data_IF_994332638629
#
_entry.id   IF_994332638629
#
_cell.length_a   1.000
_cell.length_b   1.000
_cell.length_c   1.000
_cell.angle_alpha   90.00
_cell.angle_beta   90.00
_cell.angle_gamma   90.00
#
_symmetry.space_group_name_H-M   'P 1'
#
loop_
_entity.id
_entity.type
_entity.pdbx_description
1 polymer ?
#
# COMPACT_ATOMS: atom_id res chain seq x y z
N UNK A 1 55.02 20.87 17.96
CA UNK A 1 53.86 20.56 18.87
C UNK A 1 52.98 21.46 18.41
N UNK A 2 51.77 20.53 17.94
CA UNK A 2 50.49 21.10 17.21
C UNK A 2 49.98 21.49 18.64
N UNK A 3 49.00 22.46 18.96
CA UNK A 3 48.03 22.93 19.64
C UNK A 3 46.51 21.86 19.65
N UNK A 4 46.84 20.67 18.91
CA UNK A 4 45.81 19.74 19.18
C UNK A 4 46.50 18.36 20.11
N UNK A 5 48.15 18.70 20.53
CA UNK A 5 48.42 17.57 21.45
C UNK A 5 48.30 18.13 22.56
N UNK A 6 48.55 19.66 22.77
CA UNK A 6 47.99 20.05 24.57
C UNK A 6 46.57 20.13 24.32
N UNK A 7 45.99 20.30 23.79
CA UNK A 7 44.38 20.13 24.08
C UNK A 7 43.97 18.72 24.48
N UNK A 8 44.26 17.35 24.13
CA UNK A 8 44.41 15.71 24.10
C UNK A 8 44.94 15.68 25.50
N UNK A 9 46.13 16.51 26.54
CA UNK A 9 46.79 16.08 27.06
C UNK A 9 45.67 17.13 28.55
N UNK A 10 45.02 17.97 28.09
CA UNK A 10 44.38 18.43 29.34
C UNK A 10 43.07 17.99 29.28
N UNK A 11 42.38 17.61 28.18
CA UNK A 11 41.30 16.29 28.04
C UNK A 11 41.37 15.17 29.22
N UNK A 12 42.65 14.73 28.84
CA UNK A 12 43.05 13.76 30.02
C UNK A 12 43.30 13.53 31.64
N UNK A 13 43.57 14.98 31.56
CA UNK A 13 43.79 15.59 32.97
C UNK A 13 42.19 15.66 33.85
N UNK A 14 41.16 16.05 32.86
CA UNK A 14 40.23 16.07 33.78
C UNK A 14 39.15 14.71 33.00
N UNK A 15 39.79 13.61 32.71
CA UNK A 15 39.19 12.19 33.07
C UNK A 15 38.24 12.10 31.80
N UNK A 16 38.54 12.70 30.79
CA UNK A 16 37.59 12.62 29.19
C UNK A 16 38.57 12.08 28.15
N UNK A 17 38.75 11.22 27.68
CA UNK A 17 39.11 10.27 27.07
C UNK A 17 39.11 10.74 25.51
N UNK A 18 39.97 11.87 25.20
CA UNK A 18 39.92 12.21 23.38
C UNK A 18 39.97 11.11 22.30
N UNK A 19 40.09 9.97 22.86
CA UNK A 19 39.78 8.73 21.79
C UNK A 19 38.22 7.88 22.43
N UNK A 20 37.59 7.85 23.00
CA UNK A 20 36.67 7.64 23.09
C UNK A 20 35.91 7.25 21.69
N UNK A 21 35.46 6.43 21.01
CA UNK A 21 35.26 6.05 19.99
C UNK A 21 33.80 6.82 19.85
N UNK A 22 33.99 7.52 19.08
CA UNK A 22 32.27 8.49 18.64
C UNK A 22 31.45 6.83 18.99
N UNK A 23 30.55 7.50 19.82
CA UNK A 23 29.06 6.36 20.03
C UNK A 23 28.45 6.25 19.06
N UNK A 24 28.95 4.78 18.63
CA UNK A 24 28.01 4.32 17.36
C UNK A 24 26.38 5.06 17.37
N UNK A 25 26.54 5.86 16.11
CA UNK A 25 25.08 6.68 15.28
C UNK A 25 23.87 5.23 15.35
N UNK A 26 23.10 5.64 16.27
CA UNK A 26 22.09 4.55 16.26
C UNK A 26 21.25 5.01 15.06
N UNK A 27 20.20 4.14 14.93
CA UNK A 27 19.89 4.33 13.83
C UNK A 27 18.25 5.31 14.03
N UNK A 28 17.82 5.15 15.53
CA UNK A 28 17.04 6.34 15.74
C UNK A 28 17.80 7.28 15.35
N UNK A 29 18.87 7.20 15.93
CA UNK A 29 19.54 9.25 16.07
C UNK A 29 19.41 9.73 14.25
N UNK A 30 19.96 8.56 13.58
CA UNK A 30 19.66 9.00 12.09
C UNK A 30 18.55 9.49 11.69
N UNK A 31 17.28 8.57 12.42
CA UNK A 31 16.22 9.17 11.52
C UNK A 31 15.43 10.14 12.50
N UNK A 32 15.68 10.54 13.85
CA UNK A 32 15.53 11.72 14.28
C UNK A 32 16.43 13.52 13.98
N UNK A 33 17.65 13.01 13.30
CA UNK A 33 18.27 13.85 12.51
C UNK A 33 17.32 14.65 10.78
N UNK A 34 16.82 13.13 10.15
CA UNK A 34 16.63 13.35 8.80
C UNK A 34 15.04 14.28 9.77
N UNK A 35 14.05 13.41 10.61
CA UNK A 35 12.78 14.31 11.03
C UNK A 35 13.34 16.03 11.74
N UNK A 36 14.26 16.00 12.05
CA UNK A 36 14.60 17.47 12.11
C UNK A 36 15.12 18.21 11.26
N UNK A 37 15.73 17.73 10.14
CA UNK A 37 15.92 18.20 8.53
C UNK A 37 15.08 19.01 8.39
N UNK A 38 13.61 18.16 8.25
CA UNK A 38 12.22 18.13 7.66
C UNK A 38 11.69 19.35 8.14
N UNK A 39 11.48 19.09 9.67
CA UNK A 39 10.79 20.71 10.39
C UNK A 39 11.82 21.94 9.88
N UNK A 40 12.97 21.25 9.64
CA UNK A 40 13.96 22.94 9.75
C UNK A 40 14.15 23.56 8.08
N UNK A 41 13.22 22.57 7.35
CA UNK A 41 13.18 23.21 5.71
C UNK A 41 14.41 22.39 5.22
N UNK A 42 15.17 21.88 5.24
CA UNK A 42 16.87 21.75 4.77
C UNK A 42 16.19 20.12 4.26
N UNK A 43 15.28 19.15 4.18
CA UNK A 43 15.12 17.99 3.22
C UNK A 43 13.42 18.54 2.85
N UNK A 44 13.09 17.89 2.03
CA UNK A 44 11.60 18.08 1.27
C UNK A 44 11.10 16.90 2.14
N UNK A 45 9.70 16.98 2.27
CA UNK A 45 8.63 15.63 3.33
C UNK A 45 9.31 14.50 2.21
N UNK A 46 9.22 14.33 0.87
CA UNK A 46 9.39 12.98 0.07
C UNK A 46 10.71 12.56 0.34
N UNK A 47 11.63 13.54 0.20
CA UNK A 47 13.06 12.88 0.90
C UNK A 47 13.23 12.18 2.10
N UNK A 48 12.26 12.88 3.34
CA UNK A 48 12.80 12.73 4.33
C UNK A 48 11.91 11.11 4.53
N UNK A 49 10.87 10.91 4.05
CA UNK A 49 9.65 9.26 3.76
C UNK A 49 10.57 8.61 2.84
N UNK A 50 11.23 9.11 2.36
CA UNK A 50 12.20 7.83 1.44
C UNK A 50 13.55 7.44 2.39
N UNK A 51 14.10 8.24 3.23
CA UNK A 51 15.41 7.81 3.68
C UNK A 51 14.75 6.51 5.30
N UNK A 52 13.09 7.27 5.87
CA UNK A 52 12.61 6.73 6.57
C UNK A 52 12.55 4.92 6.26
N UNK A 53 11.90 4.59 4.96
CA UNK A 53 11.43 3.76 4.09
C UNK A 53 12.73 2.51 4.59
N UNK A 54 13.90 3.35 3.85
CA UNK A 54 15.17 2.43 3.26
C UNK A 54 15.55 1.70 4.79
N UNK A 55 15.22 2.21 6.20
CA UNK A 55 15.48 1.57 7.30
C UNK A 55 14.50 0.67 7.44
N UNK A 56 13.01 1.04 7.32
CA UNK A 56 11.74 -0.17 7.34
C UNK A 56 12.25 -1.20 6.32
N UNK A 57 12.94 -0.89 4.78
CA UNK A 57 13.10 -1.68 4.16
C UNK A 57 14.24 -2.89 4.17
N UNK A 58 14.95 -2.65 5.53
CA UNK A 58 15.46 -3.48 5.83
C UNK A 58 15.30 -5.00 6.71
N UNK A 59 14.28 -4.13 7.27
CA UNK A 59 13.43 -5.61 8.01
C UNK A 59 12.27 -6.21 7.67
N UNK A 60 11.58 -5.92 6.75
CA UNK A 60 10.55 -6.26 5.54
C UNK A 60 11.11 -7.89 5.09
N UNK A 61 9.65 -8.31 4.66
CA UNK A 61 10.10 -10.29 4.39
C UNK A 61 9.20 -9.82 3.25
N UNK A 62 9.14 -10.96 2.40
CA UNK A 62 8.01 -10.97 1.17
C UNK A 62 6.93 -11.06 1.33
N UNK A 63 6.12 -11.28 2.28
CA UNK A 63 4.96 -11.33 2.86
C UNK A 63 4.44 -9.76 2.92
N UNK A 64 5.25 -9.26 3.43
CA UNK A 64 5.04 -7.78 3.74
C UNK A 64 4.80 -6.77 2.75
N UNK A 65 5.31 -7.18 1.21
CA UNK A 65 5.55 -6.20 0.10
C UNK A 65 4.90 -6.82 -1.06
N UNK A 66 4.30 -8.41 -0.71
CA UNK A 66 3.94 -9.29 -1.83
C UNK A 66 2.12 -9.06 -2.21
N UNK A 67 2.09 -8.97 -2.94
CA UNK A 67 0.42 -8.77 -3.86
C UNK A 67 -0.03 -10.06 -2.91
N UNK A 68 -0.98 -10.05 -2.34
CA UNK A 68 -1.71 -11.58 -1.60
C UNK A 68 -2.75 -12.52 -2.85
N UNK A 69 -2.59 -13.55 -2.47
CA UNK A 69 -3.18 -14.47 -3.44
C UNK A 69 -4.32 -14.22 -3.84
N UNK A 70 -5.39 -13.79 -2.84
CA UNK A 70 -6.59 -13.46 -3.52
C UNK A 70 -6.16 -12.82 -4.75
N UNK A 71 -5.95 -11.38 -5.05
CA UNK A 71 -5.98 -10.39 -5.53
C UNK A 71 -5.12 -10.99 -7.17
N UNK A 72 -4.65 -12.36 -7.20
CA UNK A 72 -3.76 -12.52 -8.19
C UNK A 72 -4.95 -13.23 -9.63
N UNK A 73 -4.20 -12.19 -10.98
CA UNK A 73 -4.88 -12.66 -11.58
C UNK A 73 -4.28 -13.70 -12.80
N UNK A 74 -4.31 -15.06 -12.52
CA UNK A 74 -3.59 -16.00 -12.72
C UNK A 74 -4.54 -16.94 -14.39
N UNK A 75 -3.31 -17.64 -14.80
CA UNK A 75 -3.87 -18.18 -16.63
C UNK A 75 -4.29 -19.52 -16.30
N UNK A 76 -5.61 -20.38 -16.55
CA UNK A 76 -5.04 -22.14 -16.36
C UNK A 76 -4.24 -21.86 -17.27
N UNK A 77 -3.43 -23.47 -17.56
CA UNK A 77 -2.70 -23.53 -18.69
C UNK A 77 -3.42 -24.37 -20.23
N UNK A 78 -4.49 -24.79 -19.16
CA UNK A 78 -5.71 -25.51 -20.40
C UNK A 78 -6.29 -24.50 -21.21
N UNK A 79 -6.66 -23.33 -21.30
CA UNK A 79 -7.41 -22.27 -21.97
C UNK A 79 -6.84 -22.33 -22.86
N UNK A 80 -7.03 -21.76 -24.16
CA UNK A 80 -6.57 -20.77 -25.51
C UNK A 80 -6.06 -20.22 -25.04
N UNK A 81 -5.46 -19.69 -26.26
CA UNK A 81 -4.01 -18.41 -26.72
C UNK A 81 -5.27 -17.31 -26.45
N UNK A 82 -6.33 -17.29 -27.42
CA UNK A 82 -7.26 -16.05 -27.39
C UNK A 82 -8.22 -15.71 -26.17
N UNK A 83 -8.09 -17.07 -25.52
CA UNK A 83 -9.39 -17.03 -24.29
C UNK A 83 -7.48 -16.31 -23.13
N UNK A 84 -6.74 -16.67 -22.95
CA UNK A 84 -5.69 -15.87 -22.09
C UNK A 84 -5.73 -14.36 -22.36
N UNK A 85 -5.45 -14.52 -23.87
CA UNK A 85 -5.17 -12.86 -24.22
C UNK A 85 -6.16 -11.97 -23.96
N UNK A 86 -7.59 -12.54 -23.45
CA UNK A 86 -8.80 -11.77 -23.34
C UNK A 86 -8.77 -11.08 -21.64
N UNK A 87 -8.24 -12.37 -20.86
CA UNK A 87 -7.87 -11.88 -19.68
C UNK A 87 -6.94 -11.10 -19.00
N UNK A 88 -5.63 -11.05 -20.40
CA UNK A 88 -4.72 -10.04 -19.85
C UNK A 88 -4.92 -8.81 -20.84
N UNK A 89 -5.68 -8.22 -21.91
CA UNK A 89 -6.04 -7.18 -22.06
C UNK A 89 -7.08 -6.75 -20.96
N UNK A 90 -8.17 -7.54 -20.31
CA UNK A 90 -9.20 -6.96 -19.55
C UNK A 90 -8.47 -6.41 -18.23
N UNK A 91 -7.00 -6.89 -17.55
CA UNK A 91 -6.45 -6.86 -16.33
C UNK A 91 -4.88 -5.81 -16.40
N UNK A 92 -4.71 -4.99 -17.97
CA UNK A 92 -3.88 -4.35 -17.70
C UNK A 92 -1.83 -4.94 -17.46
N UNK A 93 -2.08 -5.91 -16.90
CA UNK A 93 -0.43 -6.46 -16.08
C UNK A 93 0.18 -7.14 -17.46
N UNK A 94 1.55 -6.86 -17.03
CA UNK A 94 2.64 -6.86 -18.09
C UNK A 94 3.15 -8.86 -18.17
N UNK A 95 2.97 -9.07 -16.75
CA UNK A 95 2.76 -10.66 -16.35
C UNK A 95 1.92 -11.87 -15.76
N UNK A 96 1.83 -12.43 -16.26
CA UNK A 96 0.72 -13.52 -15.41
C UNK A 96 1.33 -14.70 -14.94
N UNK A 97 1.45 -15.49 -13.55
CA UNK A 97 1.16 -16.66 -13.16
C UNK A 97 0.30 -17.58 -14.20
N UNK A 98 1.18 -18.62 -14.17
CA UNK A 98 -0.02 -19.71 -15.45
C UNK A 98 0.08 -20.81 -14.59
N UNK A 99 -1.15 -21.59 -13.80
CA UNK A 99 -1.44 -22.62 -13.17
C UNK A 99 -2.17 -23.98 -13.54
N UNK A 100 -1.77 -24.85 -13.38
CA UNK A 100 -2.48 -26.41 -13.23
C UNK A 100 -3.77 -26.55 -12.38
N UNK A 101 -4.78 -26.38 -12.60
CA UNK A 101 -6.07 -26.93 -11.86
C UNK A 101 -6.29 -25.95 -10.47
N UNK A 102 -5.48 -25.53 -10.61
CA UNK A 102 -5.45 -23.78 -9.21
C UNK A 102 -4.21 -23.40 -8.76
N UNK A 103 -4.46 -21.97 -8.27
CA UNK A 103 -3.08 -20.91 -7.95
C UNK A 103 -2.29 -21.66 -7.52
N UNK A 104 -2.68 -22.56 -6.51
CA UNK A 104 -1.37 -23.26 -5.47
C UNK A 104 -0.22 -24.28 -6.50
N UNK A 105 -0.70 -24.50 -7.60
CA UNK A 105 0.26 -25.22 -8.50
C UNK A 105 0.65 -24.25 -9.87
N UNK A 106 1.46 -22.96 -9.63
CA UNK A 106 1.87 -22.49 -10.31
C UNK A 106 3.15 -23.38 -11.48
N UNK A 107 2.48 -23.39 -12.65
CA UNK A 107 4.02 -23.82 -13.51
C UNK A 107 4.74 -23.01 -14.48
N UNK A 108 4.39 -21.74 -14.47
CA UNK A 108 5.37 -20.85 -15.05
C UNK A 108 4.84 -19.81 -15.08
N UNK A 109 5.14 -18.75 -16.26
CA UNK A 109 4.34 -17.28 -16.22
C UNK A 109 4.33 -17.16 -17.87
N UNK A 110 3.71 -16.02 -17.93
CA UNK A 110 3.85 -15.54 -19.72
C UNK A 110 3.36 -14.28 -19.30
N UNK A 111 4.45 -13.43 -20.26
CA UNK A 111 4.78 -12.07 -20.87
C UNK A 111 3.56 -11.91 -21.74
N UNK A 112 2.75 -10.51 -21.46
CA UNK A 112 1.53 -10.26 -22.44
C UNK A 112 2.52 -9.95 -23.57
N UNK A 113 3.51 -9.26 -23.83
CA UNK A 113 4.52 -9.21 -24.94
C UNK A 113 4.37 -10.50 -26.14
N UNK A 114 4.67 -11.81 -25.47
CA UNK A 114 4.85 -12.84 -25.65
C UNK A 114 3.97 -13.79 -26.42
N UNK A 115 2.87 -13.34 -25.41
CA UNK A 115 1.29 -13.82 -26.01
C UNK A 115 0.89 -12.59 -27.18
N UNK A 116 1.18 -11.47 -27.27
CA UNK A 116 0.97 -11.07 -28.64
C UNK A 116 1.27 -11.39 -29.55
N UNK A 117 2.60 -11.63 -29.39
CA UNK A 117 3.41 -12.58 -30.88
C UNK A 117 2.88 -13.76 -31.51
N UNK A 118 2.90 -14.18 -30.10
CA UNK A 118 2.00 -15.71 -30.17
C UNK A 118 0.97 -15.99 -31.32
N UNK A 119 -0.48 -14.93 -31.05
CA UNK A 119 -1.38 -14.77 -31.23
C UNK A 119 -1.57 -14.03 -32.46
N UNK A 120 -0.60 -12.95 -33.24
CA UNK A 120 -0.39 -12.47 -34.17
C UNK A 120 0.26 -13.56 -35.32
N UNK A 121 1.38 -14.52 -34.74
CA UNK A 121 1.80 -15.53 -35.94
C UNK A 121 1.01 -17.42 -35.87
N UNK A 122 -0.37 -17.54 -35.25
CA UNK A 122 -0.83 -18.41 -35.24
C UNK A 122 -2.62 -18.48 -34.90
N UNK A 123 -3.39 -17.24 -36.21
CA UNK A 123 -4.47 -17.32 -35.75
C UNK A 123 -5.60 -17.99 -36.69
N UNK A 124 -5.10 -19.40 -36.64
CA UNK A 124 -5.42 -20.55 -37.24
C UNK A 124 -5.95 -21.68 -36.43
N UNK A 125 -5.53 -21.80 -35.58
CA UNK A 125 -5.09 -22.92 -34.24
C UNK A 125 -5.69 -22.32 -32.90
N UNK A 126 -6.35 -22.99 -32.26
CA UNK A 126 -6.58 -22.26 -31.15
C UNK A 126 -5.88 -23.29 -29.85
N UNK A 127 -4.54 -23.16 -29.98
CA UNK A 127 -3.72 -24.69 -28.82
C UNK A 127 -3.97 -24.08 -27.52
N UNK A 128 -4.10 -25.07 -26.96
CA UNK A 128 -3.87 -24.55 -25.27
C UNK A 128 -2.63 -23.98 -25.18
N UNK A 129 -2.76 -22.96 -24.20
CA UNK A 129 -1.28 -22.03 -23.78
C UNK A 129 -0.19 -23.28 -23.60
N UNK A 130 -0.34 -24.45 -22.66
CA UNK A 130 0.67 -25.57 -22.50
C UNK A 130 1.55 -26.03 -23.35
N UNK A 131 0.12 -25.55 -25.43
CA UNK A 131 1.26 -26.54 -26.00
C UNK A 131 1.68 -25.37 -26.69
N UNK A 132 2.01 -24.39 -26.66
CA UNK A 132 2.50 -23.32 -27.34
C UNK A 132 4.03 -23.49 -26.64
N UNK A 133 5.33 -23.65 -27.72
CA UNK A 133 6.39 -23.91 -27.45
C UNK A 133 6.95 -22.37 -27.09
N UNK A 134 7.70 -22.08 -26.04
CA UNK A 134 8.54 -21.15 -25.65
C UNK A 134 7.56 -19.99 -25.16
N UNK A 135 5.98 -20.00 -25.27
CA UNK A 135 5.16 -19.39 -24.66
C UNK A 135 5.15 -18.94 -22.89
N UNK A 136 5.52 -19.98 -22.59
CA UNK A 136 5.42 -20.21 -21.30
C UNK A 136 6.90 -19.93 -20.75
N UNK A 137 7.48 -19.25 -19.43
CA UNK A 137 8.60 -19.01 -18.97
C UNK A 137 8.48 -19.88 -17.31
N UNK A 138 9.77 -20.19 -17.50
CA UNK A 138 10.05 -20.60 -15.84
C UNK A 138 9.67 -19.82 -14.77
N UNK A 139 8.68 -20.14 -14.15
CA UNK A 139 8.56 -19.07 -12.71
C UNK A 139 10.14 -19.03 -11.65
N UNK A 140 9.76 -18.28 -10.75
CA UNK A 140 10.97 -18.38 -9.79
C UNK A 140 10.35 -17.95 -8.90
N UNK A 141 10.40 -19.19 -7.52
CA UNK A 141 10.15 -18.78 -5.92
C UNK A 141 10.86 -18.49 -4.95
N UNK A 142 9.90 -18.00 -4.20
CA UNK A 142 10.91 -17.40 -2.88
C UNK A 142 9.94 -18.04 -1.97
N UNK A 143 10.48 -18.15 -0.67
CA UNK A 143 9.06 -18.38 0.09
C UNK A 143 9.24 -16.89 1.24
N UNK A 144 7.67 -17.00 1.67
CA UNK A 144 7.30 -15.41 2.12
C UNK A 144 7.86 -14.78 3.03
N UNK A 145 9.09 -15.60 3.90
CA UNK A 145 9.61 -15.57 4.78
C UNK A 145 11.17 -14.47 4.38
N UNK A 146 11.42 -14.47 2.88
CA UNK A 146 12.66 -14.21 2.54
C UNK A 146 12.77 -12.97 2.81
N UNK A 147 13.81 -12.00 3.28
CA UNK A 147 14.22 -11.20 3.53
C UNK A 147 13.85 -10.23 2.14
N UNK A 148 13.48 -8.52 2.09
CA UNK A 148 13.06 -7.94 0.67
C UNK A 148 14.18 -7.44 0.08
N UNK A 149 15.50 -7.05 1.02
CA UNK A 149 16.72 -6.42 0.80
C UNK A 149 17.60 -7.55 -0.13
N UNK A 150 17.26 -9.23 0.35
CA UNK A 150 18.32 -9.71 0.39
C UNK A 150 17.32 -10.50 -1.38
N UNK A 151 16.53 -10.10 -1.11
CA UNK A 151 15.77 -10.78 -2.22
C UNK A 151 16.06 -9.70 -3.74
N UNK A 152 15.58 -8.23 -3.23
CA UNK A 152 15.99 -7.45 -4.31
C UNK A 152 17.11 -7.60 -5.21
N UNK A 153 18.34 -7.65 -4.68
CA UNK A 153 19.70 -8.04 -4.74
C UNK A 153 19.82 -8.94 -5.63
N UNK A 154 19.18 -10.31 -5.09
CA UNK A 154 19.07 -11.69 -5.91
C UNK A 154 18.48 -10.98 -7.58
N UNK A 155 16.82 -10.54 -6.96
CA UNK A 155 16.73 -10.27 -8.54
C UNK A 155 17.41 -9.45 -9.38
N UNK A 156 17.61 -8.54 -8.83
CA UNK A 156 18.40 -7.34 -9.85
C UNK A 156 19.89 -8.31 -10.34
N UNK A 157 20.27 -8.99 -9.54
CA UNK A 157 21.71 -9.55 -10.19
C UNK A 157 21.12 -10.97 -11.43
N UNK A 158 20.00 -11.89 -11.15
CA UNK A 158 19.98 -12.42 -12.15
C UNK A 158 18.49 -12.05 -13.08
N UNK A 159 17.87 -10.64 -13.16
CA UNK A 159 17.13 -10.46 -13.83
C UNK A 159 15.78 -10.35 -14.08
N UNK A 160 15.73 -11.05 -12.81
CA UNK A 160 14.23 -11.23 -11.76
C UNK A 160 12.95 -10.09 -12.06
N UNK A 161 12.13 -10.01 -12.76
CA UNK A 161 11.46 -9.09 -12.23
C UNK A 161 10.05 -9.53 -12.01
N UNK A 162 9.75 -10.98 -11.59
CA UNK A 162 8.77 -11.03 -11.08
C UNK A 162 9.21 -12.46 -10.45
N UNK A 163 8.69 -12.84 -9.03
CA UNK A 163 8.51 -13.97 -8.39
C UNK A 163 6.96 -14.85 -7.65
N UNK A 164 7.54 -15.63 -7.43
CA UNK A 164 5.75 -16.22 -6.86
C UNK A 164 6.35 -17.00 -5.33
N UNK A 165 5.67 -15.89 -4.41
CA UNK A 165 5.93 -16.28 -3.02
C UNK A 165 4.75 -17.35 -2.38
N UNK A 166 5.66 -18.40 -1.67
CA UNK A 166 5.10 -19.79 -1.11
C UNK A 166 4.94 -19.86 0.40
N UNK A 167 4.46 -20.56 0.76
CA UNK A 167 4.31 -20.76 1.92
C UNK A 167 5.36 -21.80 2.64
N UNK A 168 5.12 -22.20 4.03
CA UNK A 168 6.32 -23.51 4.32
C UNK A 168 5.58 -24.74 3.75
N UNK A 169 4.55 -24.78 3.11
CA UNK A 169 3.55 -26.04 2.58
C UNK A 169 3.58 -25.90 1.21
N UNK A 170 4.40 -24.78 0.88
CA UNK A 170 4.35 -24.29 -0.50
C UNK A 170 3.71 -24.15 -1.72
N UNK A 171 2.36 -23.95 -0.82
CA UNK A 171 1.13 -23.35 -1.16
C UNK A 171 1.43 -21.72 -1.50
N UNK A 172 0.78 -21.25 -3.11
CA UNK A 172 0.93 -19.68 -3.15
C UNK A 172 0.24 -18.73 -2.27
N UNK A 173 1.39 -18.11 -1.61
CA UNK A 173 1.20 -17.33 -0.63
C UNK A 173 0.81 -15.53 -1.70
N UNK A 174 1.37 -15.40 -2.44
CA UNK A 174 1.63 -14.12 -3.82
C UNK A 174 2.06 -14.17 -4.49
N UNK A 175 2.53 -12.94 -5.22
CA UNK A 175 3.55 -12.54 -6.01
C UNK A 175 3.89 -11.52 -5.53
N UNK A 176 5.60 -11.15 -5.97
CA UNK A 176 5.82 -9.94 -5.96
C UNK A 176 6.82 -9.43 -7.17
N UNK A 177 6.95 -8.55 -7.42
CA UNK A 177 7.58 -7.92 -8.63
C UNK A 177 8.49 -6.67 -8.23
N UNK A 178 9.27 -6.56 -9.12
CA UNK A 178 10.69 -5.61 -8.81
C UNK A 178 10.25 -4.25 -8.54
N UNK A 179 9.57 -4.03 -9.06
CA UNK A 179 8.74 -2.68 -9.28
C UNK A 179 7.90 -2.47 -7.42
N UNK A 180 7.12 -3.22 -6.97
CA UNK A 180 6.68 -3.90 -5.35
C UNK A 180 7.76 -3.46 -4.33
N UNK A 181 8.91 -3.94 -5.13
CA UNK A 181 10.02 -3.83 -3.79
C UNK A 181 10.53 -2.41 -4.19
N UNK A 182 10.46 -1.82 -5.04
CA UNK A 182 11.45 -0.35 -5.45
C UNK A 182 10.20 0.63 -5.13
N UNK A 183 8.68 0.56 -4.90
CA UNK A 183 7.67 1.25 -4.11
C UNK A 183 8.31 1.75 -2.79
N UNK A 184 7.74 0.42 -2.47
CA UNK A 184 8.59 0.04 -0.86
C UNK A 184 9.33 1.37 -0.37
N UNK A 185 10.55 1.83 -1.17
CA UNK A 185 11.74 2.79 -0.87
C UNK A 185 10.68 3.83 -1.28
N UNK A 186 10.51 4.24 -2.69
CA UNK A 186 10.00 5.71 -3.29
C UNK A 186 9.09 6.29 -2.95
N UNK A 187 7.96 5.11 -2.16
CA UNK A 187 6.60 5.17 -2.20
C UNK A 187 5.90 5.27 -3.50
N UNK A 188 4.72 5.32 -3.62
CA UNK A 188 3.59 5.09 -4.68
C UNK A 188 4.61 6.43 -5.57
N UNK A 189 4.97 6.21 -6.87
CA UNK A 189 5.78 6.74 -7.95
C UNK A 189 4.10 6.94 -8.67
N UNK A 190 3.76 8.80 -8.41
CA UNK A 190 2.48 9.03 -9.14
C UNK A 190 2.90 9.07 -10.84
N UNK A 191 2.13 8.47 -11.34
CA UNK A 191 2.38 8.04 -12.82
C UNK A 191 1.46 9.17 -13.11
N UNK A 192 2.31 10.25 -14.32
CA UNK A 192 1.99 11.29 -15.00
C UNK A 192 0.09 10.72 -15.94
N UNK A 193 -0.16 9.53 -15.69
CA UNK A 193 -1.74 8.78 -16.24
C UNK A 193 -2.80 8.52 -14.39
N UNK A 194 -1.98 8.59 -13.33
CA UNK A 194 -2.86 8.12 -12.49
C UNK A 194 -2.95 9.45 -12.21
N UNK A 195 -5.08 9.97 -12.49
CA UNK A 195 -5.57 10.48 -11.99
C UNK A 195 -5.15 9.84 -10.55
N UNK A 196 -4.87 10.88 -9.54
CA UNK A 196 -4.81 11.04 -8.21
C UNK A 196 -6.62 10.25 -7.83
N UNK A 197 -6.43 9.28 -7.18
CA UNK A 197 -7.76 8.85 -6.60
C UNK A 197 -7.49 9.88 -5.22
N UNK A 198 -7.91 10.60 -5.49
CA UNK A 198 -7.78 11.56 -4.13
C UNK A 198 -8.96 10.87 -3.32
N UNK A 199 -8.34 10.13 -1.70
CA UNK A 199 -8.49 9.57 -1.28
C UNK A 199 -9.96 10.57 -0.38
N UNK A 200 -9.74 11.67 -0.53
CA UNK A 200 -10.37 12.48 -0.01
C UNK A 200 -11.08 13.64 -1.23
N UNK A 201 -12.08 13.43 -1.52
CA UNK A 201 -12.72 13.86 -2.68
C UNK A 201 -13.96 15.01 -2.29
N UNK A 202 -13.49 16.35 -2.14
CA UNK A 202 -14.67 17.18 -1.35
C UNK A 202 -15.93 17.00 -3.03
N UNK A 203 -17.26 16.80 -3.05
CA UNK A 203 -17.91 16.97 -3.53
C UNK A 203 -19.22 18.15 -3.47
N UNK A 204 -18.92 18.45 -2.57
CA UNK A 204 -20.22 19.77 -2.13
C UNK A 204 -19.12 20.84 -0.95
N UNK A 205 -20.23 22.19 -0.44
CA UNK A 205 -19.15 22.92 0.65
C UNK A 205 -19.53 22.00 1.91
N UNK A 206 -20.38 20.82 1.85
CA UNK A 206 -20.48 20.16 2.95
C UNK A 206 -20.52 18.58 2.80
N UNK A 207 -20.14 18.06 1.78
CA UNK A 207 -19.55 16.93 1.40
C UNK A 207 -18.73 16.58 0.69
N UNK A 208 -17.82 14.84 1.14
CA UNK A 208 -16.86 14.59 0.97
C UNK A 208 -17.12 13.11 0.60
N UNK A 209 -16.66 12.79 -0.65
CA UNK A 209 -16.47 11.00 -1.30
C UNK A 209 -14.92 11.15 -0.99
N UNK A 210 -14.76 9.74 -0.05
CA UNK A 210 -13.62 8.86 1.01
C UNK A 210 -13.21 7.88 0.32
N UNK A 211 -12.29 6.99 0.20
CA UNK A 211 -11.94 6.35 -0.27
C UNK A 211 -11.77 5.23 1.28
N UNK A 212 -12.33 3.95 1.12
CA UNK A 212 -12.69 3.27 2.28
C UNK A 212 -11.23 2.73 3.39
N UNK A 213 -9.95 2.77 2.47
CA UNK A 213 -8.69 2.82 2.89
C UNK A 213 -8.16 4.12 3.40
N UNK A 214 -8.64 5.34 3.28
CA UNK A 214 -8.35 6.74 3.96
C UNK A 214 -8.34 6.23 5.55
N UNK A 215 -6.99 6.69 6.27
CA UNK A 215 -6.40 6.85 7.82
C UNK A 215 -7.71 7.35 8.18
N UNK A 216 -8.38 7.30 9.29
CA UNK A 216 -8.67 7.92 10.59
C UNK A 216 -8.27 9.35 10.54
N UNK A 217 -7.19 9.63 10.93
CA UNK A 217 -6.32 10.34 11.36
C UNK A 217 -6.61 11.63 10.45
N UNK A 218 -6.29 11.23 8.94
CA UNK A 218 -6.68 12.41 7.99
C UNK A 218 -8.05 12.63 7.53
N UNK A 219 -9.09 12.63 8.21
CA UNK A 219 -10.07 12.44 8.55
C UNK A 219 -10.18 13.70 9.79
N UNK A 220 -9.91 13.14 10.67
CA UNK A 220 -10.20 13.74 12.04
C UNK A 220 -9.48 15.38 12.05
N UNK A 221 -8.55 15.78 11.23
CA UNK A 221 -8.31 17.20 10.45
C UNK A 221 -8.71 17.82 10.08
N UNK A 222 -9.43 17.00 9.28
CA UNK A 222 -10.40 17.93 7.42
C UNK A 222 -11.61 18.37 8.30
N UNK A 223 -12.30 16.98 9.38
CA UNK A 223 -13.70 17.51 9.82
C UNK A 223 -13.69 18.05 11.16
N UNK A 224 -12.59 17.95 11.98
CA UNK A 224 -12.48 18.65 13.12
C UNK A 224 -13.44 17.74 13.95
N UNK A 225 -13.01 16.59 13.95
CA UNK A 225 -13.49 15.56 14.91
C UNK A 225 -12.78 14.66 15.61
N UNK A 226 -12.97 13.54 16.12
CA UNK A 226 -12.36 12.83 16.78
C UNK A 226 -13.21 11.25 17.08
N UNK A 227 -12.12 10.52 16.36
CA UNK A 227 -13.04 9.19 15.88
C UNK A 227 -12.45 8.46 17.45
N UNK A 228 -12.91 8.02 18.24
CA UNK A 228 -12.83 7.65 19.75
C UNK A 228 -12.51 5.31 19.47
N UNK A 229 -11.43 5.32 18.97
CA UNK A 229 -11.22 4.12 18.54
C UNK A 229 -10.16 3.55 18.58
N UNK A 230 -9.60 2.39 19.39
CA UNK A 230 -8.15 2.16 19.38
C UNK A 230 -7.91 0.62 18.68
N UNK A 231 -9.01 0.63 17.77
CA UNK A 231 -9.69 -0.93 17.26
C UNK A 231 -9.40 -0.91 15.58
N UNK A 232 -9.60 0.07 15.33
CA UNK A 232 -9.36 0.47 13.58
C UNK A 232 -8.88 1.34 13.61
N UNK A 233 -7.77 1.64 12.19
CA UNK A 233 -7.46 2.80 11.59
C UNK A 233 -7.76 3.36 10.39
N UNK A 234 -8.79 2.55 9.52
CA UNK A 234 -9.37 3.20 8.26
C UNK A 234 -10.79 3.60 8.51
N UNK A 235 -11.29 4.10 7.44
CA UNK A 235 -12.76 4.63 7.14
C UNK A 235 -13.12 3.04 7.27
N UNK A 236 -12.76 2.19 6.19
CA UNK A 236 -13.73 0.62 6.21
C UNK A 236 -13.51 0.32 7.81
N UNK A 237 -12.46 0.21 8.33
CA UNK A 237 -12.54 -0.34 9.55
C UNK A 237 -13.54 0.34 10.16
N UNK A 238 -13.73 1.59 10.98
CA UNK A 238 -14.54 2.25 11.74
C UNK A 238 -16.03 1.80 10.94
N UNK A 239 -16.32 1.83 9.23
CA UNK A 239 -17.88 1.82 9.21
C UNK A 239 -18.26 0.32 9.04
N UNK A 240 -17.35 -0.30 9.43
CA UNK A 240 -17.82 -1.88 9.40
C UNK A 240 -18.14 -2.48 11.04
N UNK A 241 -17.52 -1.63 11.86
CA UNK A 241 -17.45 -1.54 13.43
C UNK A 241 -18.81 -0.62 13.68
N UNK A 242 -19.16 0.43 13.19
CA UNK A 242 -20.40 0.92 13.55
C UNK A 242 -21.46 0.72 12.99
N UNK A 243 -21.35 -0.52 11.86
CA UNK A 243 -22.79 -1.24 11.25
C UNK A 243 -22.70 -2.69 12.16
N UNK A 244 -21.72 -2.63 12.48
CA UNK A 244 -21.91 -4.27 12.91
C UNK A 244 -21.78 -5.72 12.48
N UNK A 245 -21.45 -5.41 11.32
CA UNK A 245 -21.59 -6.47 10.06
C UNK A 245 -20.29 -6.14 9.05
N UNK A 246 -20.45 -7.03 8.43
CA UNK A 246 -19.77 -6.59 6.98
C UNK A 246 -20.53 -6.56 5.70
N UNK A 247 -20.35 -6.02 5.45
CA UNK A 247 -21.33 -5.41 3.94
C UNK A 247 -21.38 -6.68 3.02
N UNK A 248 -22.34 -6.51 2.52
CA UNK A 248 -22.53 -7.66 1.12
C UNK A 248 -22.20 -6.53 0.00
N UNK A 249 -21.76 -6.94 -1.37
CA UNK A 249 -21.62 -6.30 -2.41
C UNK A 249 -22.60 -6.05 -2.77
N UNK A 250 -22.18 -4.65 -3.20
CA UNK A 250 -23.41 -3.44 -3.34
C UNK A 250 -24.25 -3.40 -2.42
N UNK A 251 -23.63 -3.03 -1.21
CA UNK A 251 -24.74 -3.12 0.00
C UNK A 251 -24.99 -1.45 0.39
N UNK A 252 -25.65 -0.65 0.64
CA UNK A 252 -25.49 0.40 1.20
C UNK A 252 -26.03 0.46 3.05
N UNK A 253 -24.66 1.10 3.45
CA UNK A 253 -24.94 1.79 5.50
C UNK A 253 -24.91 2.61 5.44
N UNK A 254 -25.89 3.37 6.53
CA UNK A 254 -25.25 4.74 6.71
C UNK A 254 -25.09 4.68 8.59
N UNK A 255 -24.08 5.91 8.91
CA UNK A 255 -23.67 5.42 10.46
C UNK A 255 -24.00 7.67 10.18
N UNK A 256 -24.60 7.95 11.72
CA UNK A 256 -24.15 8.99 12.12
C UNK A 256 -23.19 9.31 13.10
N UNK A 257 -22.42 10.07 12.84
CA UNK A 257 -21.15 10.05 14.19
C UNK A 257 -20.65 11.98 13.61
N UNK A 258 -20.57 12.13 14.80
CA UNK A 258 -19.10 13.31 15.45
C UNK A 258 -20.56 14.70 14.61
N UNK A 259 -21.18 14.72 13.94
CA UNK A 259 -22.17 16.08 14.13
C UNK A 259 -22.30 15.48 11.93
N UNK A 260 -21.47 14.37 11.32
CA UNK A 260 -21.47 13.84 10.12
C UNK A 260 -22.24 12.84 9.55
N UNK A 261 -23.09 12.83 8.71
CA UNK A 261 -23.68 11.58 8.04
C UNK A 261 -22.96 10.55 7.34
N UNK A 262 -22.45 9.80 7.28
CA UNK A 262 -21.60 8.52 6.78
C UNK A 262 -22.27 7.33 5.81
N UNK A 263 -22.28 7.19 4.74
CA UNK A 263 -23.03 6.70 4.12
C UNK A 263 -22.80 6.26 2.76
N UNK A 264 -22.23 4.55 2.82
CA UNK A 264 -21.51 3.25 1.61
C UNK A 264 -22.14 3.75 0.41
N UNK A 265 -20.92 3.96 -0.42
CA UNK A 265 -21.33 4.20 -1.78
C UNK A 265 -20.90 3.22 -2.78
N UNK A 266 -19.99 2.45 -2.06
CA UNK A 266 -19.20 1.16 -3.17
C UNK A 266 -18.97 0.20 -1.80
N UNK A 267 -19.31 -1.28 -1.66
CA UNK A 267 -19.10 -2.45 -1.62
C UNK A 267 -18.39 -3.27 -2.04
N UNK A 268 -17.27 -4.00 -1.86
CA UNK A 268 -16.84 -5.44 -2.89
C UNK A 268 -15.91 -6.03 -1.92
N UNK A 269 -16.33 -7.10 -2.46
CA UNK A 269 -15.59 -8.45 -1.43
C UNK A 269 -15.24 -8.00 0.37
N UNK A 270 -16.29 -8.03 0.94
CA UNK A 270 -16.65 -7.53 2.02
C UNK A 270 -15.86 -6.50 2.45
N UNK A 271 -15.23 -5.93 1.73
CA UNK A 271 -14.52 -4.06 1.99
C UNK A 271 -15.50 -3.01 1.94
N UNK A 272 -15.62 -1.59 2.33
CA UNK A 272 -16.10 -0.83 1.73
C UNK A 272 -15.56 -0.28 1.37
N UNK A 273 -15.36 0.19 -0.28
CA UNK A 273 -14.36 1.10 -1.36
C UNK A 273 -14.95 2.17 -1.29
N UNK A 274 -15.65 2.87 -1.02
CA UNK A 274 -15.98 4.52 -1.28
C UNK A 274 -17.15 4.72 0.25
N UNK A 275 -17.24 5.72 0.53
CA UNK A 275 -18.10 6.51 1.60
C UNK A 275 -18.35 7.56 1.52
N UNK A 276 -19.76 8.10 1.34
CA UNK A 276 -19.95 9.99 1.59
C UNK A 276 -20.26 10.44 2.72
N UNK A 277 -19.27 10.96 3.07
CA UNK A 277 -19.58 12.27 4.54
C UNK A 277 -20.20 12.86 4.40
N UNK A 278 -21.01 13.57 4.95
CA UNK A 278 -22.01 14.87 4.92
C UNK A 278 -22.05 14.99 5.89
N UNK A 279 -21.98 16.79 5.93
CA UNK A 279 -22.47 17.67 7.40
C UNK A 279 -23.90 16.97 8.31
N UNK A 280 -23.82 17.24 9.12
CA UNK A 280 -25.51 17.55 9.68
C UNK A 280 -25.30 18.83 9.64
N UNK A 281 -26.50 19.13 9.12
CA UNK A 281 -27.67 20.56 9.41
C UNK A 281 -27.96 20.19 11.05
N UNK A 282 -27.08 21.23 11.88
CA UNK A 282 -27.59 21.66 13.18
C UNK A 282 -28.82 22.71 13.05
N UNK A 283 -29.57 21.07 14.33
CA UNK A 283 -30.61 21.83 15.07
C UNK A 283 -30.25 23.35 15.35
N UNK A 284 -30.77 24.25 14.53
CA UNK A 284 -30.67 25.75 15.32
C UNK A 284 -31.27 25.53 16.32
N UNK A 285 -30.36 25.99 17.69
CA UNK A 285 -30.83 26.46 19.20
C UNK A 285 -32.39 27.32 19.20
N UNK A 286 -33.54 26.37 19.33
CA UNK A 286 -34.55 27.53 19.20
C UNK A 286 -34.97 27.05 20.59
N UNK A 287 -34.29 28.20 21.74
CA UNK A 287 -34.05 28.47 23.15
C UNK A 287 -33.69 30.05 23.36
N UNK A 288 -34.41 30.70 22.84
CA UNK A 288 -34.70 31.93 23.49
C UNK A 288 -35.40 32.79 23.03
N UNK A 289 -37.33 32.71 23.21
CA UNK A 289 -37.74 33.52 22.71
C UNK A 289 -39.17 33.49 23.97
N UNK A 290 -39.26 33.56 25.10
CA UNK A 290 -40.68 33.43 25.71
C UNK A 290 -40.45 34.61 27.36
N UNK A 291 -39.81 35.69 27.55
CA UNK A 291 -40.39 36.05 28.33
C UNK A 291 -40.22 37.48 28.69
N UNK A 292 -41.32 38.14 28.23
CA UNK A 292 -41.90 39.80 28.41
C UNK A 292 -43.25 39.62 28.92
N UNK A 293 -43.20 39.56 30.74
CA UNK A 293 -44.24 40.17 31.48
C UNK A 293 -44.90 41.36 31.49
N UNK A 294 -45.57 41.96 30.75
CA UNK A 294 -45.85 43.23 31.05
C UNK A 294 -47.03 43.30 32.46
N UNK A 295 -46.60 43.60 33.41
CA UNK A 295 -47.83 44.14 34.42
C UNK A 295 -48.60 45.08 34.10
N UNK A 296 -49.76 44.78 34.16
CA UNK A 296 -50.77 46.09 34.82
C UNK A 296 -52.11 45.16 35.05
#
# INVERSE_FOLDING_TARGET
MCIRDSSNLVLRLIGINPHEKLENVTEEEIITMVNEGQEKGVLEEGEAKMINNIFEFGDKEAHDVMVHRSNIVGIDQNVSLEEAFKIMLSNNFSRYPVYDEDIDHIVGMIHLRDAIVAYENDKSNEPAIKDINKLMRDAYFVPETRNVDALFKEMQANKIQFAIVVDEYGQTSGIITMEDIIEEIVGNIMDEYDEEEKQIERTSEDSYEVDGLTLLDDLEDLLDITFDTEDYETVNGFMIAQLHRLPADDESGEVDYGGYHFKVLEAKNRVIRKVRITKLEGEEDKSNDGNTQTDE
#
